data_IF_503347310308
#
_entry.id   IF_503347310308
#
_cell.length_a   1.000
_cell.length_b   1.000
_cell.length_c   1.000
_cell.angle_alpha   90.00
_cell.angle_beta   90.00
_cell.angle_gamma   90.00
#
_symmetry.space_group_name_H-M   'P 1'
#
loop_
_entity.id
_entity.type
_entity.pdbx_description
1 polymer ?
#
# COMPACT_ATOMS: atom_id res chain seq x y z
N UNK A 1 14.01 4.53 2.32
CA UNK A 1 12.51 4.32 2.22
C UNK A 1 12.22 5.18 1.37
N UNK A 2 11.45 4.23 0.28
CA UNK A 2 10.96 4.80 -0.88
C UNK A 2 9.37 4.78 -0.52
N UNK A 3 8.89 5.79 -1.41
CA UNK A 3 7.66 6.31 -1.13
C UNK A 3 6.43 5.55 -1.00
N UNK A 4 6.49 3.91 -1.66
CA UNK A 4 5.73 3.13 -1.88
C UNK A 4 5.83 2.20 -0.64
N UNK A 5 7.06 1.85 -0.19
CA UNK A 5 7.51 1.31 0.99
C UNK A 5 6.73 2.19 2.06
N UNK A 6 6.88 3.54 1.95
CA UNK A 6 5.68 4.33 3.10
C UNK A 6 4.35 4.19 3.16
N UNK A 7 3.90 4.29 1.93
CA UNK A 7 2.12 3.86 1.92
C UNK A 7 2.18 2.62 2.17
N UNK A 8 2.72 1.68 1.93
CA UNK A 8 2.47 -0.03 2.63
C UNK A 8 2.38 -0.29 4.09
N UNK A 9 3.57 0.72 4.84
CA UNK A 9 3.67 1.33 6.09
C UNK A 9 2.38 1.73 6.59
N UNK A 10 2.27 2.62 6.42
CA UNK A 10 1.23 3.79 6.87
C UNK A 10 -0.32 2.77 6.52
N UNK A 11 -0.71 2.41 5.58
CA UNK A 11 -1.97 1.58 5.01
C UNK A 11 -1.71 0.45 6.53
N UNK A 12 -0.39 -0.55 6.68
CA UNK A 12 -0.78 -1.80 7.39
C UNK A 12 -0.77 -1.92 9.07
N UNK A 13 -0.28 -0.31 9.31
CA UNK A 13 -0.27 0.24 10.58
C UNK A 13 -1.52 0.86 10.78
N UNK A 14 -2.47 0.99 10.28
CA UNK A 14 -3.87 1.53 10.07
C UNK A 14 -3.77 3.09 10.57
N UNK A 15 -2.44 3.74 10.30
CA UNK A 15 -2.07 5.33 10.43
C UNK A 15 -2.78 5.81 9.35
N UNK A 16 -2.57 5.39 7.83
CA UNK A 16 -3.18 6.23 6.75
C UNK A 16 -5.04 6.43 7.07
N UNK A 17 -5.67 5.54 7.83
CA UNK A 17 -6.66 5.89 8.39
C UNK A 17 -6.88 6.57 8.88
N UNK A 18 -6.38 6.78 10.13
CA UNK A 18 -6.53 7.89 11.01
C UNK A 18 -6.22 9.24 11.21
N UNK A 19 -5.02 9.09 10.04
CA UNK A 19 -4.89 10.40 9.43
C UNK A 19 -5.85 10.92 8.38
N UNK A 20 -5.93 10.11 7.22
CA UNK A 20 -6.77 10.73 6.03
C UNK A 20 -8.29 11.28 7.13
N UNK A 21 -8.59 10.05 7.96
CA UNK A 21 -10.39 10.76 8.99
C UNK A 21 -10.27 11.29 9.92
N UNK A 22 -8.67 12.43 10.12
CA UNK A 22 -8.88 13.55 10.98
C UNK A 22 -8.91 14.61 10.05
N UNK A 23 -7.94 14.75 8.68
CA UNK A 23 -8.19 15.63 7.46
C UNK A 23 -9.23 15.50 7.22
N UNK A 24 -9.68 14.47 6.87
CA UNK A 24 -10.84 15.09 5.71
C UNK A 24 -12.07 15.22 6.58
N UNK A 25 -12.38 16.76 7.24
CA UNK A 25 -13.66 16.72 7.15
C UNK A 25 -15.08 17.25 6.63
N UNK A 26 -14.32 16.94 5.18
CA UNK A 26 -15.11 17.70 4.44
C UNK A 26 -15.50 16.27 3.02
N UNK A 27 -17.34 16.62 2.81
CA UNK A 27 -17.31 15.83 1.50
C UNK A 27 -16.86 15.87 -0.13
N UNK A 28 -15.29 16.27 0.24
CA UNK A 28 -14.55 16.26 -0.98
C UNK A 28 -13.60 14.99 -1.25
N UNK A 29 -13.52 14.41 -1.99
CA UNK A 29 -12.55 12.88 -2.31
C UNK A 29 -11.14 14.04 -2.18
N UNK A 30 -10.26 13.83 -1.36
CA UNK A 30 -9.06 14.20 -1.11
C UNK A 30 -8.22 13.17 -1.70
N UNK A 31 -6.77 13.68 -2.41
CA UNK A 31 -6.27 12.55 -2.60
C UNK A 31 -5.61 11.51 -1.97
N UNK A 32 -6.03 11.91 -0.34
CA UNK A 32 -5.42 10.96 0.87
C UNK A 32 -6.55 9.64 0.84
N UNK A 33 -7.65 10.21 1.16
CA UNK A 33 -8.91 9.67 0.96
C UNK A 33 -8.67 8.63 -0.09
N UNK A 34 -8.88 9.24 -1.73
CA UNK A 34 -8.42 8.20 -2.45
C UNK A 34 -7.57 7.13 -2.79
N UNK A 35 -6.05 7.67 -2.24
CA UNK A 35 -5.33 6.69 -1.80
C UNK A 35 -5.67 4.98 -0.58
N UNK A 36 -6.48 6.36 0.31
CA UNK A 36 -6.75 5.31 1.50
C UNK A 36 -7.85 4.22 0.95
N UNK A 37 -8.84 4.34 -0.35
CA UNK A 37 -9.84 4.01 -0.28
C UNK A 37 -9.53 2.28 -1.35
N UNK A 38 -8.63 2.92 -2.42
CA UNK A 38 -7.97 2.47 -3.51
C UNK A 38 -6.89 1.15 -2.86
N UNK A 39 -6.51 1.38 -2.06
CA UNK A 39 -5.80 0.39 -0.69
C UNK A 39 -6.36 -0.59 -0.25
N UNK A 40 -7.45 -0.07 0.36
CA UNK A 40 -8.49 -0.87 1.34
C UNK A 40 -9.06 -1.54 0.00
N UNK A 41 -9.20 -1.28 -0.82
CA UNK A 41 -10.06 -2.22 -2.18
C UNK A 41 -8.93 -3.24 -2.79
N UNK A 42 -7.95 -2.74 -2.52
CA UNK A 42 -6.49 -3.89 -2.80
C UNK A 42 -6.26 -4.68 -1.88
N UNK A 43 -6.17 -4.44 -1.24
CA UNK A 43 -5.88 -5.42 0.40
C UNK A 43 -7.01 -6.13 0.67
N UNK A 44 -7.97 -5.79 0.60
CA UNK A 44 -9.37 -6.34 1.33
C UNK A 44 -9.65 -7.38 -0.10
N UNK A 45 -9.05 -7.54 -1.31
CA UNK A 45 -8.39 -8.63 -2.34
C UNK A 45 -7.71 -9.65 -1.98
N UNK A 46 -6.93 -9.29 -1.06
CA UNK A 46 -5.62 -10.27 -0.60
C UNK A 46 -5.60 -11.21 0.18
N UNK A 47 -5.27 -12.58 -0.21
CA UNK A 47 -5.35 -13.41 1.19
C UNK A 47 -4.69 -13.06 2.17
N UNK A 48 -5.43 -13.24 3.45
CA UNK A 48 -4.44 -12.97 4.69
C UNK A 48 -2.56 -13.69 4.52
N UNK A 49 -2.67 -14.64 3.73
CA UNK A 49 -0.94 -15.48 3.60
C UNK A 49 -0.39 -14.38 2.80
N UNK A 50 -0.96 -13.72 2.13
CA UNK A 50 -0.16 -12.69 0.90
C UNK A 50 -0.51 -11.46 1.79
N UNK A 51 -1.08 -11.17 2.47
CA UNK A 51 -1.33 -10.08 3.80
C UNK A 51 0.08 -9.65 4.33
N UNK A 52 -0.35 -11.10 5.18
CA UNK A 52 1.07 -11.40 6.17
C UNK A 52 2.29 -11.55 5.29
N UNK A 53 2.67 -11.95 4.06
CA UNK A 53 4.35 -11.51 3.95
C UNK A 53 4.33 -10.40 3.22
N UNK A 54 3.64 -9.44 2.89
CA UNK A 54 3.67 -8.26 2.41
C UNK A 54 4.22 -7.65 4.31
N UNK A 55 3.26 -7.46 5.45
CA UNK A 55 3.78 -7.26 6.42
C UNK A 55 5.22 -7.51 6.79
N UNK A 56 5.54 -8.85 6.54
CA UNK A 56 6.72 -9.08 6.84
C UNK A 56 7.98 -8.55 6.13
N UNK A 57 7.52 -8.51 4.99
CA UNK A 57 8.51 -7.84 3.68
C UNK A 57 8.26 -6.38 4.07
N UNK A 58 7.59 -5.59 4.48
CA UNK A 58 7.64 -3.87 4.49
C UNK A 58 7.10 -3.60 5.73
N UNK A 59 6.61 -4.13 6.71
CA UNK A 59 6.97 -3.73 8.05
C UNK A 59 8.15 -4.63 9.22
N UNK A 60 8.66 -5.94 8.84
CA UNK A 60 9.17 -6.72 9.61
C UNK A 60 10.94 -6.15 8.85
N UNK A 61 10.59 -6.27 7.57
CA UNK A 61 11.79 -5.60 7.05
C UNK A 61 12.79 -7.21 6.70
N UNK A 62 11.85 -8.35 6.61
CA UNK A 62 12.55 -9.42 6.03
C UNK A 62 13.05 -9.34 5.03
N UNK A 63 14.04 -9.98 4.49
CA UNK A 63 14.56 -10.19 3.00
C UNK A 63 13.81 -11.40 2.16
N UNK A 64 13.60 -11.52 1.12
CA UNK A 64 12.56 -12.78 0.55
C UNK A 64 13.40 -13.79 1.42
N UNK A 65 14.82 -14.23 1.61
CA UNK A 65 15.05 -15.14 2.06
C UNK A 65 14.38 -15.91 3.41
N UNK A 66 14.41 -15.26 4.02
CA UNK A 66 13.38 -15.09 5.07
C UNK A 66 12.23 -15.08 5.63
N UNK A 67 11.70 -14.81 4.59
CA UNK A 67 9.77 -14.55 4.41
C UNK A 67 9.73 -16.48 3.95
N UNK A 68 10.72 -16.57 2.93
CA UNK A 68 10.75 -17.72 1.74
C UNK A 68 10.64 -19.12 2.90
N UNK A 69 11.66 -18.91 3.82
CA UNK A 69 11.95 -19.62 5.23
C UNK A 69 10.88 -19.87 6.27
N UNK A 70 10.36 -19.16 6.65
CA UNK A 70 8.96 -18.92 7.33
C UNK A 70 7.73 -19.80 6.64
N UNK A 71 7.50 -19.16 5.35
CA UNK A 71 6.59 -20.21 4.85
C UNK A 71 7.08 -21.63 3.45
N UNK A 72 8.18 -22.26 3.76
CA UNK A 72 8.55 -23.34 3.32
C UNK A 72 8.68 -23.44 1.54
N UNK A 73 8.32 -21.88 1.28
CA UNK A 73 8.39 -21.67 0.05
C UNK A 73 10.27 -21.56 -0.48
N UNK A 74 9.97 -21.31 -2.08
CA UNK A 74 11.31 -20.18 -2.77
C UNK A 74 10.55 -18.95 -2.97
N UNK A 75 12.47 -18.40 -2.54
CA UNK A 75 12.21 -16.55 -2.97
C UNK A 75 11.24 -16.22 -3.79
N UNK A 76 11.19 -17.05 -5.41
CA UNK A 76 10.49 -16.69 -6.25
C UNK A 76 8.61 -16.50 -6.37
N UNK A 77 8.42 -17.53 -5.36
CA UNK A 77 6.71 -17.89 -4.95
C UNK A 77 6.46 -16.96 -4.40
N UNK A 78 7.46 -16.15 -3.26
CA UNK A 78 7.58 -14.51 -2.56
C UNK A 78 7.08 -13.69 -3.44
N UNK A 79 8.44 -12.99 -4.02
CA UNK A 79 7.98 -12.44 -5.11
C UNK A 79 6.61 -12.51 -5.62
N UNK A 80 6.39 -13.51 -6.62
CA UNK A 80 4.89 -13.34 -6.92
C UNK A 80 3.86 -13.10 -6.44
N UNK A 81 3.45 -13.42 -5.26
CA UNK A 81 2.85 -13.30 -3.89
C UNK A 81 2.75 -11.27 -3.55
N UNK A 82 3.86 -11.22 -3.75
CA UNK A 82 3.62 -9.67 -2.72
C UNK A 82 4.13 -8.66 -4.26
N UNK A 83 4.81 -8.88 -5.25
CA UNK A 83 5.66 -7.64 -6.23
C UNK A 83 3.86 -7.49 -7.14
N UNK A 84 2.79 -8.12 -6.86
CA UNK A 84 1.39 -7.62 -7.96
C UNK A 84 0.94 -6.18 -7.51
N UNK A 85 1.31 -6.86 -5.39
CA UNK A 85 0.41 -5.70 -5.16
C UNK A 85 1.35 -4.37 -4.76
N UNK A 86 2.64 -4.71 -4.90
CA UNK A 86 3.71 -3.58 -4.59
C UNK A 86 3.72 -3.04 -6.10
N UNK A 87 3.32 -3.26 -7.36
CA UNK A 87 3.02 -2.47 -8.18
C UNK A 87 2.06 -2.02 -8.36
N UNK A 88 0.59 -2.74 -7.80
CA UNK A 88 -0.46 -1.91 -7.86
C UNK A 88 -0.37 -0.60 -6.95
N UNK A 89 0.04 -0.58 -5.78
CA UNK A 89 0.07 0.38 -4.92
C UNK A 89 0.77 1.35 -5.22
N UNK A 90 2.04 1.19 -6.03
CA UNK A 90 2.86 2.20 -6.99
C UNK A 90 2.07 2.72 -7.83
N UNK A 91 0.94 2.51 -8.63
CA UNK A 91 0.05 3.12 -9.92
C UNK A 91 -0.92 3.62 -8.85
N UNK A 92 -1.59 3.19 -8.09
CA UNK A 92 -2.37 4.03 -6.74
C UNK A 92 -1.82 5.61 -6.69
N UNK A 93 -0.89 5.72 -6.46
CA UNK A 93 0.09 6.66 -5.61
C UNK A 93 0.64 7.67 -7.08
N UNK A 94 0.93 7.25 -8.41
CA UNK A 94 0.69 7.84 -9.28
C UNK A 94 -0.53 8.58 -9.82
N UNK A 95 -1.79 7.82 -9.53
CA UNK A 95 -2.70 8.42 -10.01
C UNK A 95 -3.34 9.57 -9.05
N UNK A 96 -3.05 9.06 -8.25
CA UNK A 96 -3.59 10.43 -6.80
C UNK A 96 -2.59 12.02 -6.60
N UNK A 97 -0.78 11.30 -7.56
CA UNK A 97 -0.25 12.68 -7.68
C UNK A 97 -0.82 13.31 -9.36
N UNK A 98 -1.12 12.87 -9.98
CA UNK A 98 -1.38 13.12 -11.25
C UNK A 98 -3.06 13.88 -11.28
N UNK A 99 -3.99 13.56 -10.13
CA UNK A 99 -5.11 14.12 -9.85
C UNK A 99 -4.81 15.14 -8.78
N UNK A 100 -3.90 15.25 -8.19
CA UNK A 100 -3.71 16.62 -7.27
C UNK A 100 -2.72 17.42 -8.09
N UNK A 101 -2.26 17.27 -8.94
CA UNK A 101 -1.10 17.89 -10.01
C UNK A 101 -2.77 19.07 -10.70
N UNK A 102 -3.40 18.40 -11.44
CA UNK A 102 -4.76 19.05 -12.40
C UNK A 102 -5.50 19.42 -11.54
N UNK A 103 -5.75 19.03 -10.35
CA UNK A 103 -6.34 20.12 -9.39
C UNK A 103 -5.99 22.09 -9.39
N UNK A 104 -4.44 21.48 -8.83
CA UNK A 104 -3.84 22.52 -8.97
C UNK A 104 -3.67 23.69 -10.01
N UNK A 105 -3.44 23.07 -11.59
CA UNK A 105 -4.03 23.84 -12.73
C UNK A 105 -5.40 24.43 -13.04
N UNK A 106 -5.68 24.00 -12.14
CA UNK A 106 -7.61 24.56 -12.75
C UNK A 106 -7.74 25.83 -12.18
N UNK A 107 -7.47 25.71 -10.47
CA UNK A 107 -7.71 27.13 -10.02
C UNK A 107 -6.27 28.32 -9.43
#
# INVERSE_FOLDING_TARGET
>A
MNEVEFNIRLYLTGIMKAWTDRIDSTDQITPQRFILNAMTGLFNSLSSDEIEMIRLRYLKRLTLSEVASRYLLNERTVRNHTNPTVKQVKEIIKKATEQAQHAREVD
#
